data_IF_985592509062
#
_entry.id   IF_985592509062
#
_cell.length_a   1.000
_cell.length_b   1.000
_cell.length_c   1.000
_cell.angle_alpha   90.00
_cell.angle_beta   90.00
_cell.angle_gamma   90.00
#
_symmetry.space_group_name_H-M   'P 1'
#
loop_
_entity.id
_entity.type
_entity.pdbx_description
1 polymer ?
#
# COMPACT_ATOMS: atom_id res chain seq x y z
N UNK A 1 -1.88 14.81 6.94
CA UNK A 1 -1.11 13.64 8.00
C UNK A 1 0.05 13.06 7.23
N UNK A 2 1.09 13.29 7.67
CA UNK A 2 2.34 13.15 7.09
C UNK A 2 2.88 11.34 6.66
N UNK A 3 2.34 11.04 5.49
CA UNK A 3 1.99 9.83 4.71
C UNK A 3 3.82 10.09 4.12
N UNK A 4 4.82 9.19 5.05
CA UNK A 4 5.60 8.60 4.66
C UNK A 4 6.16 7.44 4.81
N UNK A 5 4.91 6.88 6.12
CA UNK A 5 5.27 5.20 6.28
C UNK A 5 4.24 4.30 5.22
N UNK A 6 4.79 3.30 4.80
CA UNK A 6 4.23 2.28 4.00
C UNK A 6 3.09 1.76 4.86
N UNK A 7 1.86 1.85 4.73
CA UNK A 7 0.53 0.96 5.09
C UNK A 7 0.59 -0.60 4.52
N UNK A 8 1.52 -0.96 4.44
CA UNK A 8 0.97 -2.53 4.10
C UNK A 8 1.20 -3.43 4.99
N UNK A 9 0.64 -4.85 5.20
CA UNK A 9 0.26 -5.45 5.77
C UNK A 9 2.18 -6.11 6.21
N UNK A 10 2.67 -5.91 5.24
CA UNK A 10 4.13 -6.63 6.02
C UNK A 10 5.36 -5.37 6.58
N UNK A 11 5.41 -4.05 6.48
CA UNK A 11 6.00 -3.40 7.34
C UNK A 11 5.19 -2.76 8.81
N UNK A 12 3.25 -3.05 8.83
CA UNK A 12 2.71 -2.98 9.82
C UNK A 12 2.95 -4.06 10.82
N UNK A 13 2.77 -5.46 10.48
CA UNK A 13 2.84 -6.30 11.36
C UNK A 13 4.24 -6.66 12.07
N UNK A 14 5.68 -6.46 11.24
CA UNK A 14 6.90 -6.04 12.01
C UNK A 14 7.04 -5.33 13.05
N UNK A 15 6.11 -4.02 12.32
CA UNK A 15 5.78 -2.45 13.10
C UNK A 15 4.95 -3.04 14.57
N UNK A 16 4.26 -3.98 14.63
CA UNK A 16 3.28 -3.79 15.68
C UNK A 16 4.19 -4.51 16.46
N UNK A 17 5.27 -6.02 16.52
CA UNK A 17 5.99 -7.25 16.84
C UNK A 17 7.08 -6.11 17.09
N UNK A 18 7.80 -5.00 16.65
CA UNK A 18 8.66 -4.84 17.11
C UNK A 18 8.51 -3.52 18.38
N UNK A 19 7.33 -3.33 18.39
CA UNK A 19 6.51 -2.25 19.71
C UNK A 19 6.57 -3.35 20.41
N UNK A 20 5.79 -4.65 20.20
CA UNK A 20 5.71 -5.06 21.56
C UNK A 20 6.91 -5.99 22.10
N UNK A 21 7.64 -5.87 21.56
CA UNK A 21 9.48 -7.13 21.66
C UNK A 21 10.40 -6.08 22.09
N UNK A 22 10.25 -4.61 21.78
CA UNK A 22 11.03 -3.59 21.89
C UNK A 22 11.70 -3.43 23.80
N UNK A 23 10.98 -3.53 24.82
CA UNK A 23 11.15 -3.87 26.24
C UNK A 23 12.14 -5.33 26.32
N UNK A 24 11.77 -6.32 25.41
CA UNK A 24 12.46 -7.97 25.64
C UNK A 24 13.17 -8.02 24.95
N UNK A 25 14.25 -7.11 24.09
CA UNK A 25 15.77 -7.17 23.69
C UNK A 25 16.68 -6.19 23.94
N UNK A 26 17.33 -5.99 24.30
CA UNK A 26 18.73 -5.66 24.77
C UNK A 26 18.83 -4.43 23.92
N UNK A 27 19.27 -3.07 23.63
CA UNK A 27 19.68 -2.64 22.68
C UNK A 27 18.58 -1.69 21.92
N UNK A 28 18.49 -0.85 20.78
CA UNK A 28 18.26 -0.20 20.21
C UNK A 28 17.51 -0.44 18.81
N UNK A 29 18.08 -1.76 18.36
CA UNK A 29 17.85 -2.59 16.89
C UNK A 29 16.07 -2.66 17.08
N UNK A 30 15.51 -2.93 17.68
CA UNK A 30 13.45 -3.21 17.65
C UNK A 30 13.03 -1.45 17.89
N UNK A 31 13.68 -0.25 18.29
CA UNK A 31 13.12 0.48 18.23
C UNK A 31 11.97 1.37 17.33
N UNK A 32 12.32 0.70 15.97
CA UNK A 32 11.61 1.54 14.78
C UNK A 32 12.04 0.48 13.55
N UNK A 33 11.06 1.00 12.76
CA UNK A 33 11.44 -0.14 11.68
C UNK A 33 12.66 0.32 10.68
N UNK A 34 13.39 1.15 10.59
CA UNK A 34 14.55 1.87 10.02
C UNK A 34 15.94 1.45 10.92
N UNK A 35 15.65 1.56 12.61
CA UNK A 35 17.11 0.93 13.01
C UNK A 35 16.99 -0.47 12.89
N UNK A 36 15.53 -1.34 13.06
CA UNK A 36 15.34 -2.76 12.95
C UNK A 36 16.00 -3.02 11.62
N UNK A 37 16.05 -2.15 10.62
CA UNK A 37 16.49 -2.41 9.16
C UNK A 37 17.74 -2.52 8.90
N UNK A 38 18.56 -1.66 9.21
CA UNK A 38 20.12 -1.18 9.66
C UNK A 38 20.42 -1.92 10.36
N UNK A 39 19.89 -2.97 11.47
CA UNK A 39 20.57 -3.90 12.15
C UNK A 39 20.70 -4.84 11.19
N UNK A 40 20.23 -5.47 10.24
CA UNK A 40 19.61 -6.67 9.74
C UNK A 40 20.27 -6.89 8.34
N UNK A 41 21.53 -5.62 8.01
CA UNK A 41 21.90 -5.75 6.56
C UNK A 41 23.29 -5.08 6.96
N UNK A 42 23.98 -5.28 6.18
CA UNK A 42 25.13 -5.06 5.86
C UNK A 42 24.93 -3.43 4.73
N UNK A 43 24.43 -3.35 4.06
CA UNK A 43 24.06 -1.97 3.13
C UNK A 43 22.79 -2.38 2.36
N UNK A 44 21.72 -1.12 2.84
CA UNK A 44 20.37 -0.95 2.25
C UNK A 44 19.87 -0.67 1.08
N UNK A 45 20.80 -0.57 0.26
CA UNK A 45 21.01 -0.43 -1.00
C UNK A 45 21.71 -1.31 -1.73
N UNK A 46 21.80 -2.32 -1.27
CA UNK A 46 22.43 -3.90 -2.13
C UNK A 46 21.28 -4.43 -1.84
N UNK A 47 20.98 -5.60 -3.43
CA UNK A 47 19.98 -6.13 -3.54
C UNK A 47 20.50 -7.67 -2.62
N UNK A 48 21.60 -8.03 -2.97
CA UNK A 48 22.40 -9.27 -2.15
C UNK A 48 21.37 -9.05 -0.81
N UNK A 49 22.00 -7.91 -0.42
CA UNK A 49 21.82 -7.84 1.63
C UNK A 49 20.54 -8.01 1.63
N UNK A 50 19.19 -6.86 1.33
CA UNK A 50 18.24 -6.94 1.15
C UNK A 50 16.90 -8.37 1.55
N UNK A 51 17.20 -9.03 0.92
CA UNK A 51 16.43 -10.17 0.96
C UNK A 51 17.34 -11.25 1.55
N UNK A 52 18.08 -11.28 2.15
CA UNK A 52 19.11 -11.77 3.17
C UNK A 52 20.13 -13.36 2.55
N UNK A 53 20.19 -12.63 1.38
CA UNK A 53 20.69 -13.95 0.77
C UNK A 53 22.12 -14.02 0.70
N UNK A 54 22.65 -13.06 1.43
CA UNK A 54 24.73 -12.86 1.35
C UNK A 54 24.75 -13.17 2.63
N UNK A 55 26.16 -14.06 2.46
CA UNK A 55 26.59 -15.15 3.59
C UNK A 55 26.87 -13.75 4.71
N UNK A 56 27.01 -12.70 4.70
CA UNK A 56 27.75 -11.66 5.61
C UNK A 56 27.08 -10.97 6.53
N UNK A 57 25.94 -11.02 6.34
CA UNK A 57 24.69 -10.54 7.04
C UNK A 57 23.77 -11.95 7.47
N UNK A 58 23.79 -12.85 6.95
CA UNK A 58 22.81 -14.19 7.20
C UNK A 58 22.76 -14.08 8.94
N UNK A 59 23.62 -13.78 9.82
CA UNK A 59 23.85 -13.94 11.17
C UNK A 59 23.25 -12.94 12.12
N UNK A 60 23.11 -11.37 11.59
CA UNK A 60 22.95 -10.42 12.18
C UNK A 60 21.38 -10.67 12.71
N UNK A 61 20.86 -10.75 12.16
CA UNK A 61 18.96 -10.99 13.08
C UNK A 61 19.32 -12.02 14.47
N UNK A 62 20.60 -12.71 14.64
CA UNK A 62 20.96 -13.38 15.80
C UNK A 62 21.67 -13.15 16.32
N UNK A 63 22.23 -12.32 16.24
CA UNK A 63 23.11 -11.58 16.73
C UNK A 63 23.13 -10.15 17.51
N UNK A 64 21.95 -9.51 17.32
CA UNK A 64 21.43 -8.14 17.39
C UNK A 64 20.12 -8.60 17.76
N UNK A 65 19.69 -9.59 17.37
CA UNK A 65 18.20 -9.66 18.06
C UNK A 65 18.05 -11.19 18.72
N UNK A 66 18.52 -12.26 18.56
CA UNK A 66 17.94 -13.13 19.45
C UNK A 66 19.06 -13.41 20.31
N UNK A 67 20.46 -12.89 20.43
CA UNK A 67 21.35 -13.44 21.22
C UNK A 67 21.13 -11.45 22.22
N UNK A 68 20.43 -10.80 22.49
CA UNK A 68 19.87 -9.43 23.56
C UNK A 68 18.68 -9.75 23.83
N UNK A 69 18.10 -11.20 23.94
CA UNK A 69 16.25 -11.35 24.81
C UNK A 69 16.87 -11.19 26.15
N UNK A 70 15.94 -10.43 26.93
CA UNK A 70 16.24 -10.31 28.03
C UNK A 70 16.28 -11.45 28.85
N UNK A 71 14.91 -11.59 28.47
CA UNK A 71 13.87 -13.13 28.70
C UNK A 71 12.84 -13.73 27.68
N UNK A 72 13.42 -14.60 27.54
CA UNK A 72 12.73 -15.65 26.60
C UNK A 72 11.35 -16.17 27.02
N UNK A 73 11.27 -16.36 28.20
CA UNK A 73 9.51 -17.07 28.73
C UNK A 73 8.28 -15.80 28.81
N UNK A 74 9.04 -14.66 28.96
CA UNK A 74 7.57 -13.08 29.23
C UNK A 74 6.64 -13.52 28.03
N UNK A 75 5.45 -13.25 28.94
CA UNK A 75 4.27 -13.25 27.83
C UNK A 75 3.93 -11.89 27.56
N UNK A 76 3.71 -12.03 26.24
CA UNK A 76 3.51 -10.99 25.68
C UNK A 76 2.43 -10.71 24.72
N UNK A 77 1.69 -9.51 24.56
CA UNK A 77 0.65 -9.66 23.79
C UNK A 77 1.19 -8.65 22.22
N UNK A 78 0.40 -9.11 21.14
CA UNK A 78 0.91 -8.61 19.82
C UNK A 78 -0.54 -8.03 19.30
N UNK A 79 -0.23 -7.19 18.03
CA UNK A 79 -1.49 -7.61 17.08
C UNK A 79 -0.86 -7.39 15.73
N UNK A 80 -1.58 -8.46 15.05
CA UNK A 80 -1.50 -8.37 13.55
C UNK A 80 -2.33 -8.07 12.60
N UNK A 81 -2.54 -7.74 11.18
CA UNK A 81 -3.36 -7.78 10.64
C UNK A 81 -3.08 -9.23 9.14
N UNK A 82 -4.35 -10.10 9.50
CA UNK A 82 -4.24 -10.59 8.19
C UNK A 82 -5.45 -11.23 7.47
N UNK A 83 -4.90 -11.43 6.31
CA UNK A 83 -6.42 -11.76 4.92
C UNK A 83 -6.84 -12.73 5.58
N UNK A 84 -8.19 -12.21 5.79
CA UNK A 84 -9.61 -13.55 6.63
C UNK A 84 -10.92 -13.38 5.50
N UNK A 85 -11.07 -14.53 3.97
CA UNK A 85 -12.32 -14.28 3.36
C UNK A 85 -12.18 -12.93 2.55
N UNK A 86 -10.73 -12.31 2.19
CA UNK A 86 -10.45 -11.63 1.29
C UNK A 86 -10.22 -9.91 2.16
N UNK A 87 -10.75 -9.89 3.22
CA UNK A 87 -10.65 -8.90 4.21
C UNK A 87 -9.43 -8.92 5.40
N UNK A 88 -9.04 -7.32 5.01
CA UNK A 88 -8.07 -7.26 5.97
C UNK A 88 -8.42 -7.11 7.32
N UNK A 89 -8.11 -7.95 8.44
CA UNK A 89 -8.66 -7.88 9.95
C UNK A 89 -7.73 -7.98 10.42
N UNK A 90 -7.65 -7.00 11.87
CA UNK A 90 -6.77 -6.93 13.17
C UNK A 90 -7.45 -7.71 13.72
N UNK A 91 -6.03 -9.00 14.65
CA UNK A 91 -6.30 -9.63 15.40
C UNK A 91 -5.21 -9.45 16.81
N UNK A 92 -5.85 -9.82 18.15
CA UNK A 92 -5.18 -9.67 19.32
C UNK A 92 -4.45 -11.06 19.29
N UNK A 93 -3.12 -11.34 19.50
CA UNK A 93 -2.50 -12.42 19.94
C UNK A 93 -1.65 -12.45 20.84
N UNK A 94 -1.32 -13.45 21.66
CA UNK A 94 -0.63 -13.60 23.02
C UNK A 94 0.48 -14.79 22.95
N UNK A 95 1.64 -14.97 23.56
CA UNK A 95 2.44 -15.90 23.47
C UNK A 95 4.03 -15.47 23.99
N UNK A 96 4.91 -16.38 24.22
CA UNK A 96 6.21 -15.88 24.74
C UNK A 96 6.78 -15.10 24.20
N UNK A 97 8.11 -14.08 24.49
CA UNK A 97 8.72 -13.32 23.56
C UNK A 97 9.63 -14.13 22.99
N UNK A 98 9.85 -15.74 22.98
CA UNK A 98 10.44 -16.50 22.27
C UNK A 98 9.83 -16.80 20.88
N UNK A 99 8.25 -17.12 20.64
CA UNK A 99 7.31 -17.17 20.20
C UNK A 99 7.45 -16.05 19.13
N UNK A 100 7.21 -14.37 19.53
CA UNK A 100 7.17 -13.57 19.14
C UNK A 100 8.26 -13.11 18.15
N UNK A 101 9.40 -13.75 18.88
CA UNK A 101 11.22 -13.23 18.14
C UNK A 101 10.83 -14.26 16.88
N UNK A 102 10.66 -15.72 16.89
CA UNK A 102 10.29 -16.87 15.78
C UNK A 102 9.41 -15.99 15.05
N UNK A 103 8.51 -15.82 15.20
CA UNK A 103 7.30 -15.06 14.07
C UNK A 103 8.07 -13.93 13.68
N UNK A 104 8.73 -12.98 14.06
CA UNK A 104 9.47 -11.92 13.69
C UNK A 104 10.32 -12.83 12.80
N UNK A 105 10.99 -13.18 13.04
CA UNK A 105 12.58 -14.05 12.12
C UNK A 105 11.92 -14.64 10.87
N UNK A 106 10.33 -15.04 10.74
CA UNK A 106 9.90 -15.60 9.60
C UNK A 106 9.40 -14.72 9.26
N UNK A 107 9.00 -13.81 9.15
CA UNK A 107 8.70 -12.28 8.37
C UNK A 107 9.82 -11.29 7.25
N UNK A 108 11.21 -11.33 8.38
CA UNK A 108 12.52 -10.54 7.89
C UNK A 108 12.64 -10.77 6.54
N UNK A 109 12.66 -11.74 5.94
CA UNK A 109 13.38 -12.49 4.41
C UNK A 109 11.96 -11.23 3.72
N UNK A 110 10.78 -11.31 3.43
CA UNK A 110 9.76 -10.94 2.73
C UNK A 110 9.54 -9.74 3.15
N UNK A 111 9.65 -8.87 4.68
CA UNK A 111 9.81 -7.48 5.10
C UNK A 111 11.30 -7.07 4.12
N UNK A 112 12.40 -7.22 4.44
CA UNK A 112 13.39 -6.81 3.63
C UNK A 112 13.60 -6.50 2.19
N UNK A 113 13.21 -7.41 1.12
CA UNK A 113 12.71 -7.48 -0.07
C UNK A 113 11.78 -6.52 0.00
N UNK A 114 10.80 -6.36 0.29
CA UNK A 114 9.70 -5.46 0.57
C UNK A 114 10.13 -4.04 0.51
N UNK A 115 10.59 -3.88 1.66
CA UNK A 115 11.51 -2.69 2.12
C UNK A 115 12.64 -2.57 0.90
N UNK A 116 13.27 -2.71 0.13
CA UNK A 116 14.22 -2.73 -1.12
C UNK A 116 13.28 -2.31 -2.24
N UNK A 117 12.22 -3.05 -2.53
CA UNK A 117 11.97 -3.02 -3.69
C UNK A 117 11.19 -1.41 -3.92
N UNK A 118 10.52 -1.19 -2.68
CA UNK A 118 9.57 -0.34 -2.61
C UNK A 118 10.64 1.41 -3.10
N UNK A 119 12.04 1.35 -1.85
CA UNK A 119 12.38 2.27 -2.45
C UNK A 119 13.39 2.46 -3.52
N UNK A 120 13.39 1.23 -4.06
CA UNK A 120 14.34 1.23 -5.22
C UNK A 120 13.10 2.21 -6.38
N UNK A 121 11.69 1.71 -6.43
CA UNK A 121 10.87 1.90 -6.88
C UNK A 121 10.81 3.42 -7.23
N UNK A 122 10.87 3.99 -5.76
CA UNK A 122 10.30 4.95 -5.14
C UNK A 122 11.41 6.05 -5.61
N UNK A 123 12.66 5.37 -5.70
CA UNK A 123 14.14 6.24 -6.30
C UNK A 123 14.15 6.76 -7.62
N UNK A 124 13.55 5.38 -8.66
CA UNK A 124 13.02 5.11 -9.87
C UNK A 124 11.70 6.40 -10.21
N UNK A 125 10.80 6.11 -9.62
CA UNK A 125 9.62 6.88 -9.72
C UNK A 125 10.17 8.84 -9.82
N UNK A 126 10.92 8.85 -8.48
CA UNK A 126 11.86 10.27 -8.75
C UNK A 126 12.70 10.56 -9.62
N UNK A 127 13.60 9.52 -10.07
CA UNK A 127 13.97 9.85 -11.22
C UNK A 127 13.54 10.29 -12.92
N UNK A 128 12.31 9.29 -12.71
CA UNK A 128 11.80 9.72 -14.13
C UNK A 128 10.97 10.70 -14.11
N UNK A 129 10.59 11.90 -13.20
CA UNK A 129 9.77 12.85 -12.82
C UNK A 129 11.17 13.94 -12.95
N UNK A 130 12.04 13.89 -12.48
CA UNK A 130 12.75 14.88 -12.82
C UNK A 130 13.83 14.84 -14.21
N UNK A 131 14.11 13.45 -14.73
CA UNK A 131 14.47 13.23 -16.05
C UNK A 131 13.62 13.29 -17.50
N UNK A 132 12.82 14.25 -17.23
CA UNK A 132 11.61 14.28 -18.30
C UNK A 132 12.29 14.88 -19.63
N UNK A 133 12.19 14.22 -20.73
CA UNK A 133 12.72 14.90 -22.34
C UNK A 133 11.28 14.89 -22.92
N UNK A 134 11.18 15.49 -23.83
CA UNK A 134 10.10 15.90 -24.60
C UNK A 134 9.95 14.45 -25.39
N UNK A 135 9.96 13.77 -25.40
CA UNK A 135 10.08 12.16 -25.45
C UNK A 135 9.11 11.25 -24.51
N UNK A 136 9.05 11.74 -23.35
CA UNK A 136 8.78 10.79 -21.99
C UNK A 136 7.46 11.36 -21.18
N UNK A 137 6.79 10.38 -20.60
CA UNK A 137 5.78 11.10 -20.05
C UNK A 137 5.50 10.19 -18.42
N UNK A 138 5.51 10.74 -17.24
CA UNK A 138 5.90 9.65 -16.17
C UNK A 138 3.55 9.85 -15.86
N UNK A 139 3.14 8.73 -16.27
CA UNK A 139 1.91 8.60 -15.63
C UNK A 139 2.07 7.64 -14.21
N UNK A 140 1.38 9.06 -13.33
CA UNK A 140 1.05 7.84 -11.80
C UNK A 140 -0.11 7.60 -11.91
N UNK A 141 -0.90 6.44 -11.56
CA UNK A 141 -2.07 5.61 -11.27
C UNK A 141 -1.93 5.56 -10.25
N UNK A 142 -3.53 6.03 -9.48
CA UNK A 142 -3.67 5.59 -8.14
C UNK A 142 -4.98 5.45 -8.24
N UNK A 143 -5.60 4.52 -7.22
CA UNK A 143 -6.72 4.11 -6.49
C UNK A 143 -7.17 5.15 -5.76
N UNK A 144 -8.07 5.98 -6.25
CA UNK A 144 -8.82 6.55 -5.08
C UNK A 144 -9.98 5.84 -4.36
N UNK A 145 -10.17 5.93 -3.36
CA UNK A 145 -11.21 4.88 -2.68
C UNK A 145 -12.73 4.91 -3.34
N UNK A 146 -13.51 3.98 -3.13
CA UNK A 146 -15.01 4.26 -3.40
C UNK A 146 -15.24 5.34 -2.90
N UNK A 147 -16.38 5.78 -4.15
CA UNK A 147 -16.99 6.71 -3.56
C UNK A 147 -18.69 6.04 -3.34
N UNK A 148 -18.92 6.17 -2.07
CA UNK A 148 -20.26 6.14 -1.69
C UNK A 148 -21.22 6.94 -2.44
N UNK A 149 -22.42 6.26 -3.08
CA UNK A 149 -23.55 6.80 -3.55
C UNK A 149 -24.17 7.35 -2.65
N UNK A 150 -24.63 8.24 -2.05
CA UNK A 150 -25.68 8.91 -1.25
C UNK A 150 -26.84 9.59 -1.46
N UNK A 151 -27.79 9.48 -1.14
CA UNK A 151 -28.90 10.37 -1.09
C UNK A 151 -29.12 11.32 0.02
N UNK A 152 -28.95 12.36 -0.22
CA UNK A 152 -29.62 13.42 1.19
C UNK A 152 -30.82 13.01 1.56
N UNK A 153 -30.85 13.44 2.82
CA UNK A 153 -31.86 12.76 3.60
C UNK A 153 -32.48 11.18 3.77
N UNK A 154 -31.55 10.35 3.06
CA UNK A 154 -31.60 9.14 3.12
C UNK A 154 -32.04 8.65 4.71
N UNK A 155 -32.80 7.38 4.16
CA UNK A 155 -32.84 7.01 5.96
C UNK A 155 -32.11 6.35 6.31
N UNK A 156 -32.37 5.82 7.80
CA UNK A 156 -31.20 4.95 7.93
C UNK A 156 -30.64 3.83 7.66
N UNK A 157 -31.61 2.71 7.32
CA UNK A 157 -31.68 1.55 6.51
C UNK A 157 -31.37 2.16 5.03
N UNK A 158 -31.01 2.33 4.64
CA UNK A 158 -30.47 2.57 3.10
C UNK A 158 -29.14 2.74 3.29
N UNK A 159 -28.40 3.04 4.66
CA UNK A 159 -26.99 2.86 5.02
C UNK A 159 -26.70 1.23 4.31
N UNK A 160 -27.26 0.19 4.57
CA UNK A 160 -26.93 -0.24 5.07
C UNK A 160 -27.20 -1.45 3.14
N UNK A 161 -27.53 -0.61 1.67
CA UNK A 161 -27.73 -0.89 0.65
C UNK A 161 -26.61 0.17 -0.66
N UNK A 162 -26.13 1.11 0.13
CA UNK A 162 -25.50 1.94 -0.66
C UNK A 162 -24.86 1.08 -2.21
N UNK A 163 -24.75 1.59 -2.94
CA UNK A 163 -23.88 1.74 -3.87
C UNK A 163 -22.89 2.78 -4.49
N UNK A 164 -21.72 2.04 -4.82
CA UNK A 164 -20.38 2.62 -5.11
C UNK A 164 -19.92 2.60 -6.67
N UNK A 165 -19.15 3.82 -6.56
CA UNK A 165 -18.62 3.96 -7.73
C UNK A 165 -16.53 3.98 -7.58
N UNK A 166 -15.82 2.82 -8.03
CA UNK A 166 -14.58 2.74 -7.81
C UNK A 166 -13.91 4.36 -9.18
N UNK A 167 -13.08 4.93 -8.44
CA UNK A 167 -13.05 5.51 -9.11
C UNK A 167 -11.25 5.83 -9.14
N UNK A 168 -10.53 5.48 -10.63
CA UNK A 168 -9.07 5.52 -11.04
C UNK A 168 -9.01 6.40 -11.04
N UNK A 169 -7.71 7.17 -10.18
CA UNK A 169 -6.96 8.57 -11.06
C UNK A 169 -5.53 8.64 -11.83
N UNK A 170 -5.58 8.76 -13.16
CA UNK A 170 -4.24 9.18 -13.94
C UNK A 170 -3.78 10.29 -13.86
N UNK A 171 -2.50 10.14 -13.48
CA UNK A 171 -1.97 12.05 -13.86
C UNK A 171 -1.15 11.30 -14.55
N UNK A 172 -0.82 12.18 -15.87
CA UNK A 172 0.39 12.50 -16.96
C UNK A 172 1.12 13.64 -16.09
N UNK A 173 2.36 13.70 -15.65
CA UNK A 173 3.44 14.64 -15.57
C UNK A 173 4.56 14.76 -16.43
N UNK A 174 4.87 16.29 -16.86
CA UNK A 174 5.69 16.93 -17.35
C UNK A 174 6.70 17.38 -16.47
N UNK A 175 7.98 17.03 -15.86
CA UNK A 175 8.01 17.80 -14.30
C UNK A 175 7.48 17.98 -13.47
N UNK A 176 7.99 18.22 -12.41
CA UNK A 176 7.07 18.69 -10.93
C UNK A 176 5.86 18.98 -10.64
N UNK A 177 5.08 17.76 -10.01
CA UNK A 177 4.05 18.55 -10.10
C UNK A 177 3.56 17.12 -8.80
N UNK A 178 2.34 17.34 -7.90
CA UNK A 178 1.94 16.97 -6.62
C UNK A 178 0.97 15.99 -7.55
N UNK A 179 0.41 15.14 -6.91
CA UNK A 179 -0.30 13.88 -7.44
C UNK A 179 -1.09 13.83 -6.79
N UNK A 180 -1.48 14.00 -5.11
CA UNK A 180 -2.01 14.10 -4.37
C UNK A 180 -3.70 14.34 -4.41
N UNK A 181 -4.62 14.16 -4.61
CA UNK A 181 -5.94 14.80 -4.26
C UNK A 181 -7.31 15.18 -5.71
N UNK A 182 -6.57 14.14 -6.57
CA UNK A 182 -7.21 14.62 -8.15
C UNK A 182 -8.74 13.94 -7.80
N UNK A 183 -8.53 12.58 -6.95
CA UNK A 183 -9.69 12.01 -7.09
C UNK A 183 -10.64 12.12 -5.50
N UNK A 184 -9.96 12.26 -4.34
CA UNK A 184 -10.48 13.58 -3.70
C UNK A 184 -11.02 14.47 -3.71
N UNK A 185 -10.98 15.41 -4.93
CA UNK A 185 -11.43 16.69 -5.39
C UNK A 185 -12.98 16.52 -6.01
N UNK A 186 -12.53 15.47 -7.32
CA UNK A 186 -13.58 14.91 -8.25
C UNK A 186 -14.80 14.61 -7.10
N UNK A 187 -14.58 13.78 -5.95
CA UNK A 187 -15.55 12.92 -5.05
C UNK A 187 -16.33 14.66 -3.95
N UNK A 188 -15.37 15.45 -4.45
CA UNK A 188 -15.57 16.31 -3.15
C UNK A 188 -16.92 17.57 -3.93
N UNK A 189 -16.24 17.72 -5.11
CA UNK A 189 -17.13 18.25 -6.22
C UNK A 189 -18.43 17.26 -6.25
N UNK A 190 -19.07 16.49 -6.51
CA UNK A 190 -19.81 15.68 -6.72
C UNK A 190 -20.73 15.91 -5.24
N UNK A 191 -19.85 15.44 -4.19
CA UNK A 191 -20.70 15.63 -3.30
C UNK A 191 -21.13 17.01 -2.27
N UNK A 192 -20.88 18.05 -2.91
CA UNK A 192 -21.24 19.12 -2.74
C UNK A 192 -22.37 19.44 -3.34
N UNK A 193 -22.41 19.10 -4.68
CA UNK A 193 -23.41 19.29 -5.55
C UNK A 193 -24.47 18.72 -4.86
N UNK A 194 -24.40 17.22 -4.12
CA UNK A 194 -25.86 16.53 -3.85
C UNK A 194 -26.31 17.37 -2.33
N UNK A 195 -25.50 18.02 -1.82
CA UNK A 195 -25.40 18.27 -0.22
C UNK A 195 -26.18 19.52 -0.91
N UNK A 196 -26.01 20.17 -1.69
CA UNK A 196 -26.39 21.96 -2.02
C UNK A 196 -27.88 21.58 -2.71
N UNK A 197 -28.31 20.40 -2.90
CA UNK A 197 -29.68 19.88 -3.58
C UNK A 197 -30.23 20.66 -5.13
N UNK A 198 -28.83 20.98 -5.69
CA UNK A 198 -28.31 21.21 -7.01
C UNK A 198 -28.72 20.12 -8.00
N UNK A 199 -28.33 18.96 -7.33
CA UNK A 199 -27.91 18.00 -8.59
C UNK A 199 -28.24 16.26 -7.88
N UNK A 200 -29.03 15.50 -8.18
CA UNK A 200 -29.21 14.06 -7.99
C UNK A 200 -28.24 13.56 -7.94
N UNK A 201 -27.55 12.35 -7.35
CA UNK A 201 -26.81 11.26 -8.02
C UNK A 201 -27.11 9.86 -7.53
N UNK A 202 -28.02 8.79 -8.21
CA UNK A 202 -28.54 7.69 -7.70
C UNK A 202 -27.55 6.58 -8.22
N UNK A 203 -26.81 6.52 -9.37
CA UNK A 203 -26.35 5.69 -9.84
C UNK A 203 -24.87 6.08 -10.74
N UNK A 204 -24.02 5.61 -11.20
CA UNK A 204 -22.57 5.63 -11.90
C UNK A 204 -22.90 6.88 -13.04
N UNK A 205 -23.35 6.90 -13.84
CA UNK A 205 -24.08 7.88 -15.16
C UNK A 205 -24.24 9.10 -14.34
N UNK A 206 -25.30 9.81 -13.00
CA UNK A 206 -25.57 10.39 -13.04
C UNK A 206 -23.89 10.85 -11.92
N UNK A 207 -23.24 10.47 -11.64
CA UNK A 207 -21.95 10.50 -10.93
C UNK A 207 -20.88 11.51 -12.15
N UNK A 208 -21.21 10.48 -12.82
CA UNK A 208 -19.74 10.67 -14.40
C UNK A 208 -20.44 12.22 -14.82
N UNK A 209 -21.97 12.46 -15.10
CA UNK A 209 -22.61 13.26 -15.58
C UNK A 209 -22.40 14.78 -14.59
N UNK A 210 -22.32 14.73 -13.16
CA UNK A 210 -21.96 15.48 -12.32
C UNK A 210 -20.74 15.56 -12.82
N UNK A 211 -19.74 14.83 -12.38
CA UNK A 211 -18.35 15.28 -12.68
C UNK A 211 -17.70 16.16 -13.45
N UNK A 212 -18.19 15.65 -14.64
CA UNK A 212 -17.98 16.16 -16.27
C UNK A 212 -18.30 17.76 -16.11
N UNK A 213 -19.63 17.80 -15.74
CA UNK A 213 -19.85 18.76 -15.65
C UNK A 213 -20.12 20.45 -15.02
N UNK A 214 -19.11 19.80 -13.73
CA UNK A 214 -18.16 20.90 -13.07
C UNK A 214 -16.89 20.41 -12.52
N UNK A 215 -16.30 19.70 -13.63
CA UNK A 215 -14.87 19.91 -13.34
C UNK A 215 -14.19 20.05 -15.29
N UNK A 216 -14.03 21.03 -15.14
CA UNK A 216 -13.75 21.42 -16.80
C UNK A 216 -12.07 20.77 -16.59
N UNK A 217 -11.58 21.46 -15.30
CA UNK A 217 -9.96 20.70 -15.56
C UNK A 217 -9.87 19.56 -15.67
N UNK A 218 -10.13 18.71 -15.24
CA UNK A 218 -9.99 17.05 -15.02
C UNK A 218 -10.90 16.28 -16.14
N UNK A 219 -10.08 15.20 -16.89
CA UNK A 219 -10.41 14.62 -17.87
C UNK A 219 -10.89 13.48 -17.23
N UNK A 220 -12.51 13.31 -17.47
CA UNK A 220 -13.39 11.90 -16.61
C UNK A 220 -13.90 11.14 -17.80
N UNK A 221 -13.25 9.66 -17.76
CA UNK A 221 -13.61 8.84 -18.67
C UNK A 221 -14.42 7.79 -18.23
N UNK A 222 -15.53 7.28 -18.54
CA UNK A 222 -16.03 6.17 -18.40
C UNK A 222 -15.35 4.78 -18.57
N UNK A 223 -15.27 3.97 -17.99
CA UNK A 223 -14.61 2.72 -17.81
C UNK A 223 -15.75 1.39 -18.03
N UNK A 224 -16.32 0.89 -19.31
CA UNK A 224 -17.40 -0.18 -18.77
C UNK A 224 -17.02 -1.43 -18.49
N UNK A 225 -18.11 -1.97 -17.61
CA UNK A 225 -17.90 -3.22 -17.87
C UNK A 225 -17.13 -4.53 -19.13
N UNK A 226 -17.49 -3.90 -20.32
CA UNK A 226 -17.27 -5.01 -21.56
C UNK A 226 -15.68 -3.75 -22.11
N UNK A 227 -15.26 -3.11 -22.18
CA UNK A 227 -14.19 -2.37 -22.07
C UNK A 227 -13.40 -2.98 -20.94
N UNK A 228 -13.53 -3.49 -19.82
CA UNK A 228 -12.77 -4.17 -18.80
C UNK A 228 -12.63 -6.04 -19.56
N UNK A 229 -13.74 -6.39 -20.16
CA UNK A 229 -13.73 -7.51 -20.21
C UNK A 229 -12.97 -7.42 -21.83
N UNK A 230 -13.07 -6.75 -22.91
CA UNK A 230 -12.52 -6.65 -24.27
C UNK A 230 -10.95 -6.75 -23.84
N UNK A 231 -10.13 -5.40 -22.76
CA UNK A 231 -8.95 -5.39 -22.64
C UNK A 231 -7.91 -6.68 -21.69
N UNK A 232 -9.39 -7.39 -21.05
CA UNK A 232 -8.59 -8.45 -20.36
C UNK A 232 -8.13 -9.60 -21.02
N UNK A 233 -9.43 -9.58 -22.33
CA UNK A 233 -8.75 -10.69 -23.22
C UNK A 233 -8.08 -10.54 -24.62
N UNK A 234 -7.37 -9.37 -24.50
CA UNK A 234 -6.36 -8.46 -25.00
C UNK A 234 -4.93 -9.01 -24.10
N UNK A 235 -4.91 -8.57 -23.31
CA UNK A 235 -4.17 -8.74 -22.35
C UNK A 235 -3.77 -10.26 -21.45
N UNK A 236 -4.81 -11.26 -21.75
CA UNK A 236 -4.62 -12.63 -21.56
C UNK A 236 -3.98 -13.03 -22.58
N UNK A 237 -4.01 -12.76 -23.90
CA UNK A 237 -3.28 -12.89 -25.49
C UNK A 237 -1.79 -12.39 -25.48
N UNK A 238 -1.56 -11.14 -24.70
CA UNK A 238 -0.40 -10.78 -24.64
C UNK A 238 0.44 -11.46 -23.65
N UNK A 239 0.14 -11.96 -22.56
CA UNK A 239 0.48 -13.02 -21.37
C UNK A 239 1.01 -13.99 -21.94
N UNK A 240 0.15 -14.87 -22.36
CA UNK A 240 0.06 -16.04 -22.89
C UNK A 240 1.29 -16.26 -23.85
N UNK A 241 1.24 -15.32 -24.80
CA UNK A 241 2.78 -15.33 -25.38
C UNK A 241 4.04 -14.85 -24.90
N UNK A 242 4.23 -13.83 -23.14
CA UNK A 242 4.72 -13.34 -23.03
C UNK A 242 5.84 -14.30 -22.17
N UNK A 243 7.23 -15.07 -22.13
CA UNK A 243 8.14 -15.77 -21.94
C UNK A 243 8.25 -14.92 -20.09
N UNK A 244 7.41 -15.77 -18.91
CA UNK A 244 7.69 -15.10 -17.87
C UNK A 244 8.83 -15.76 -17.08
N UNK A 245 10.01 -15.21 -17.06
CA UNK A 245 10.96 -15.50 -16.26
C UNK A 245 10.85 -15.40 -14.65
N UNK A 246 10.71 -17.03 -14.42
CA UNK A 246 10.87 -17.23 -13.12
C UNK A 246 12.12 -17.30 -12.49
N UNK A 247 12.47 -16.79 -11.72
CA UNK A 247 13.40 -16.66 -10.64
C UNK A 247 13.36 -18.33 -9.86
N UNK A 248 14.05 -19.43 -10.32
CA UNK A 248 13.73 -20.69 -9.28
C UNK A 248 14.29 -20.43 -7.83
N UNK A 249 13.45 -20.57 -7.09
CA UNK A 249 14.26 -20.73 -5.63
C UNK A 249 15.19 -21.52 -5.50
#
# INVERSE_FOLDING_TARGET
MAHRVCICIYHENVNLLLNSLSKHVNGSFCSNLYSFTSALVCDESNYDCMPSNYFTCENYFDLNIKNNIIDRHVQIKWYQWKHINGYATKEEQQGSVEQGIELLSSKVKTFLLHVYIKRQQSKFFEESKTNTDNKKIVIQVDYSENFEIKQQDEVQSAHWSSKSVSIFTAHACHAKGVVDGIGGSVKRIVWQQILTKKDKCENAADFINIAKTKTKAIIIDEITQEDIDKSKAQLQAFFSNTLSVKFSN
#
